data_IF_632612951726
#
_entry.id   IF_632612951726
#
_cell.length_a   1.000
_cell.length_b   1.000
_cell.length_c   1.000
_cell.angle_alpha   90.00
_cell.angle_beta   90.00
_cell.angle_gamma   90.00
#
_symmetry.space_group_name_H-M   'P 1'
#
loop_
_entity.id
_entity.type
_entity.pdbx_description
1 polymer ?
#
# COMPACT_ATOMS: atom_id res chain seq x y z
N UNK A 1 3.47 -5.21 -23.74
CA UNK A 1 3.09 -5.01 -23.36
C UNK A 1 2.44 -5.38 -22.59
N UNK A 2 2.68 -5.10 -22.07
CA UNK A 2 2.65 -5.24 -21.23
C UNK A 2 2.07 -5.49 -20.46
N UNK A 3 1.62 -5.77 -20.16
CA UNK A 3 1.14 -5.30 -19.00
C UNK A 3 0.81 -5.92 -18.46
N UNK A 4 1.03 -6.17 -18.08
CA UNK A 4 0.62 -6.57 -16.77
C UNK A 4 -0.07 -6.12 -16.07
N UNK A 5 0.14 -5.92 -15.85
CA UNK A 5 -1.12 -6.30 -14.79
C UNK A 5 -1.88 -6.58 -14.97
N UNK A 6 -1.70 -8.18 -15.19
CA UNK A 6 -3.05 -9.23 -15.06
C UNK A 6 -3.72 -9.53 -14.25
N UNK A 7 -4.76 -9.78 -14.30
CA UNK A 7 -5.89 -9.67 -13.26
C UNK A 7 -5.26 -11.34 -12.62
N UNK A 8 -5.87 -11.20 -11.44
CA UNK A 8 -5.28 -12.91 -10.81
C UNK A 8 -7.14 -13.14 -11.01
N UNK A 9 -7.03 -14.57 -11.33
CA UNK A 9 -8.25 -15.05 -11.13
C UNK A 9 -8.94 -14.84 -9.86
N UNK A 10 -10.05 -14.83 -9.93
CA UNK A 10 -11.55 -14.41 -8.80
C UNK A 10 -11.76 -13.19 -8.89
N UNK A 11 -10.91 -12.65 -9.89
CA UNK A 11 -11.07 -10.84 -9.62
C UNK A 11 -10.37 -10.20 -8.70
N UNK A 12 -9.96 -10.69 -7.82
CA UNK A 12 -9.04 -9.90 -6.59
C UNK A 12 -8.30 -9.18 -7.21
N UNK A 13 -7.64 -8.41 -7.78
CA UNK A 13 -6.54 -8.02 -7.77
C UNK A 13 -6.08 -6.53 -7.44
N UNK A 14 -5.05 -6.48 -6.91
CA UNK A 14 -4.32 -5.12 -6.66
C UNK A 14 -3.50 -4.53 -7.47
N UNK A 15 -3.84 -2.94 -8.14
CA UNK A 15 -2.73 -2.63 -9.05
C UNK A 15 -1.90 -2.11 -8.59
N UNK A 16 -0.48 -1.86 -9.04
CA UNK A 16 0.45 -1.16 -8.14
C UNK A 16 0.87 0.01 -8.98
N UNK A 17 1.15 1.27 -8.85
CA UNK A 17 1.34 2.42 -9.89
C UNK A 17 2.84 2.79 -9.10
N UNK A 18 3.47 3.21 -9.52
CA UNK A 18 4.60 3.92 -9.12
C UNK A 18 5.34 5.03 -9.78
N UNK A 19 5.50 6.20 -9.01
CA UNK A 19 5.71 7.40 -9.85
C UNK A 19 6.81 7.92 -9.23
N UNK A 20 8.23 7.97 -9.85
CA UNK A 20 9.08 9.07 -8.91
C UNK A 20 9.35 9.97 -8.99
N UNK A 21 9.70 11.40 -8.55
CA UNK A 21 10.13 12.40 -8.94
C UNK A 21 11.01 13.08 -7.70
N UNK A 22 12.09 13.29 -7.89
CA UNK A 22 12.97 14.14 -7.15
C UNK A 22 13.65 13.73 -5.88
N UNK A 23 13.34 12.43 -5.95
CA UNK A 23 13.99 11.64 -4.76
C UNK A 23 12.90 10.87 -4.12
N UNK A 24 11.10 11.14 -4.47
CA UNK A 24 10.31 10.75 -3.95
C UNK A 24 9.71 9.87 -4.10
N UNK A 25 9.18 8.66 -4.15
CA UNK A 25 8.37 7.37 -4.68
C UNK A 25 6.80 8.09 -4.35
N UNK A 26 6.13 8.01 -5.67
CA UNK A 26 5.00 7.47 -4.93
C UNK A 26 4.32 6.65 -5.40
N UNK A 27 3.45 5.71 -4.52
CA UNK A 27 3.03 4.18 -4.69
C UNK A 27 1.52 4.46 -4.57
N UNK A 28 0.80 4.65 -5.52
CA UNK A 28 -0.54 4.48 -5.39
C UNK A 28 -1.06 2.45 -5.72
N UNK A 29 -2.00 2.70 -4.55
CA UNK A 29 -2.33 1.16 -4.66
C UNK A 29 -3.87 1.13 -5.25
N UNK A 30 -4.39 0.45 -6.04
CA UNK A 30 -6.01 0.49 -6.35
C UNK A 30 -6.82 -0.98 -6.69
N UNK A 31 -7.59 -0.88 -5.47
CA UNK A 31 -8.84 -2.04 -5.78
C UNK A 31 -8.44 -2.23 -4.32
N UNK A 32 -7.83 -4.14 -3.82
CA UNK A 32 -8.10 -5.02 -2.74
C UNK A 32 -6.72 -5.15 -2.49
N UNK A 33 -6.47 -4.43 -1.69
CA UNK A 33 -5.14 -4.93 -0.90
C UNK A 33 -5.14 -5.52 0.27
N UNK A 34 -4.83 -6.71 0.01
CA UNK A 34 -4.58 -7.55 0.76
C UNK A 34 -3.07 -8.69 1.04
N UNK A 35 -3.22 -9.68 2.28
CA UNK A 35 -2.20 -9.75 3.06
C UNK A 35 -1.24 -10.36 1.93
N UNK A 36 -1.82 -11.07 0.48
CA UNK A 36 -1.23 -11.95 -0.35
C UNK A 36 -0.40 -10.91 -1.10
N UNK A 37 -0.25 -9.44 -0.75
CA UNK A 37 0.16 -8.31 -1.83
C UNK A 37 1.36 -7.62 -1.32
N UNK A 38 1.55 -8.43 -0.14
CA UNK A 38 2.29 -8.12 1.10
C UNK A 38 4.32 -7.73 0.34
N UNK A 39 4.54 -9.11 -0.09
CA UNK A 39 5.35 -9.37 0.19
C UNK A 39 6.14 -8.72 -1.42
N UNK A 40 4.99 -8.18 -2.26
CA UNK A 40 5.67 -7.43 -3.64
C UNK A 40 5.69 -6.00 -3.08
N UNK A 41 4.88 -5.62 -2.23
CA UNK A 41 4.89 -4.14 -1.68
C UNK A 41 6.26 -4.06 -1.02
N UNK A 42 6.61 -4.73 -0.15
CA UNK A 42 7.95 -4.64 1.15
C UNK A 42 8.66 -4.59 0.24
N UNK A 43 9.08 -5.59 -1.20
CA UNK A 43 10.29 -5.22 -1.74
C UNK A 43 10.13 -3.63 -2.77
N UNK A 44 9.18 -3.34 -3.54
CA UNK A 44 9.24 -2.28 -4.03
C UNK A 44 9.66 -1.17 -2.74
N UNK A 45 9.52 -1.46 -1.70
CA UNK A 45 9.69 -0.41 -0.46
C UNK A 45 11.12 -0.31 -0.20
N UNK A 46 12.07 -1.46 -0.63
CA UNK A 46 12.57 -1.60 0.15
C UNK A 46 14.37 -1.07 -1.12
N UNK A 47 13.73 -1.14 -2.58
CA UNK A 47 14.41 -1.17 -3.88
C UNK A 47 14.84 0.33 -3.42
N UNK A 48 14.04 0.96 -3.83
CA UNK A 48 13.97 2.64 -3.96
C UNK A 48 14.14 3.27 -2.68
N UNK A 49 14.65 4.79 -3.04
CA UNK A 49 15.09 5.49 -1.98
C UNK A 49 14.20 5.79 -0.56
N UNK A 50 14.54 6.45 0.04
CA UNK A 50 13.95 6.74 1.14
C UNK A 50 12.84 6.70 1.83
N UNK A 51 12.30 7.93 0.50
CA UNK A 51 11.23 8.30 1.00
C UNK A 51 9.98 7.92 -0.09
N UNK A 52 8.88 7.32 0.64
CA UNK A 52 7.80 6.50 -0.10
C UNK A 52 6.41 7.49 0.34
N UNK A 53 5.42 7.53 -0.84
CA UNK A 53 4.22 8.04 -0.16
C UNK A 53 3.66 7.10 -1.28
N UNK A 54 2.52 6.20 0.27
CA UNK A 54 1.34 5.76 -0.28
C UNK A 54 0.06 6.08 -0.51
N UNK A 55 -0.37 6.05 -1.64
CA UNK A 55 -1.54 6.64 -1.61
C UNK A 55 -2.94 5.71 -1.57
N UNK A 56 -3.34 5.60 -0.72
CA UNK A 56 -4.60 4.70 -0.55
C UNK A 56 -5.95 5.23 -1.41
N UNK A 57 -5.97 6.35 -1.79
CA UNK A 57 -7.03 6.84 -2.09
C UNK A 57 -8.21 5.82 -2.92
N UNK A 58 -7.81 5.24 -3.45
CA UNK A 58 -8.77 4.18 -4.45
C UNK A 58 -8.42 2.55 -3.99
N UNK A 59 -8.13 2.56 -2.60
CA UNK A 59 -7.78 1.17 -2.13
C UNK A 59 -9.59 0.84 -1.33
N UNK A 60 -9.78 -0.17 -1.89
CA UNK A 60 -11.64 -0.38 -1.36
C UNK A 60 -11.34 -1.51 -0.56
N UNK A 61 -10.92 -2.52 -0.18
CA UNK A 61 -10.76 -3.09 0.55
C UNK A 61 -9.32 -3.50 1.00
N UNK A 62 -9.10 -4.07 2.29
CA UNK A 62 -7.74 -4.09 3.25
C UNK A 62 -8.00 -5.18 3.88
N UNK A 63 -6.79 -6.19 4.82
CA UNK A 63 -7.45 -7.23 5.92
C UNK A 63 -6.45 -6.24 6.69
N UNK A 64 -6.26 -7.74 8.13
CA UNK A 64 -6.05 -6.74 8.90
C UNK A 64 -4.09 -7.00 9.59
N UNK A 65 -3.76 -8.17 8.36
CA UNK A 65 -2.07 -8.18 7.95
C UNK A 65 -1.79 -6.66 7.55
N UNK A 66 -2.79 -6.46 6.41
CA UNK A 66 -2.33 -4.86 5.27
C UNK A 66 -2.39 -3.82 6.91
N UNK A 67 -3.43 -3.87 7.68
CA UNK A 67 -3.55 -2.75 8.51
C UNK A 67 -2.09 -2.62 9.47
N UNK A 68 -1.71 -3.65 9.80
CA UNK A 68 -0.82 -3.80 10.83
C UNK A 68 0.83 -3.78 9.61
N UNK A 69 1.03 -3.53 8.73
CA UNK A 69 2.02 -3.22 7.58
C UNK A 69 1.79 -1.77 7.30
N UNK A 70 0.36 -1.55 7.61
CA UNK A 70 0.34 0.28 7.33
C UNK A 70 1.06 1.00 8.40
N UNK A 71 0.35 0.65 9.78
CA UNK A 71 0.87 0.82 11.11
C UNK A 71 2.64 0.94 11.04
N UNK A 72 3.32 0.04 10.79
CA UNK A 72 4.63 -0.40 10.78
C UNK A 72 5.13 0.90 9.29
N UNK A 73 4.68 0.67 8.42
CA UNK A 73 5.58 1.52 7.31
C UNK A 73 5.08 3.00 7.55
N UNK A 74 4.19 3.77 8.63
CA UNK A 74 3.93 4.47 8.99
C UNK A 74 5.08 4.87 10.31
N UNK A 75 5.29 3.93 11.05
CA UNK A 75 6.23 4.37 12.39
C UNK A 75 7.56 4.35 11.26
N UNK A 76 8.16 4.16 10.59
CA UNK A 76 9.42 3.74 9.94
C UNK A 76 9.60 4.57 8.53
N UNK A 77 8.17 6.11 9.02
CA UNK A 77 8.67 7.06 7.96
C UNK A 77 7.70 7.13 6.69
N UNK A 78 7.59 6.05 6.59
CA UNK A 78 6.65 6.08 4.61
C UNK A 78 5.19 7.16 5.13
N UNK A 79 4.85 7.72 4.09
CA UNK A 79 3.71 8.68 4.17
C UNK A 79 2.80 8.06 3.52
N UNK A 80 1.67 8.34 4.08
CA UNK A 80 0.39 7.04 3.90
C UNK A 80 -0.60 8.65 3.62
N UNK A 81 -1.26 8.76 2.24
CA UNK A 81 -1.80 9.91 2.18
C UNK A 81 -3.45 9.21 1.55
N UNK A 82 -4.31 10.09 1.44
CA UNK A 82 -5.49 9.57 0.90
C UNK A 82 -6.52 8.51 1.69
N UNK A 83 -6.10 8.00 2.83
CA UNK A 83 -6.63 6.75 3.63
C UNK A 83 -7.66 7.49 3.88
N UNK A 84 -8.34 5.92 3.67
CA UNK A 84 -9.99 6.58 4.22
C UNK A 84 -10.25 6.51 5.64
N UNK A 85 -11.63 6.73 5.86
CA UNK A 85 -11.45 7.01 7.76
C UNK A 85 -11.75 5.36 8.21
N UNK A 86 -12.10 5.02 7.49
CA UNK A 86 -12.63 3.65 8.29
C UNK A 86 -11.13 2.91 8.28
N UNK A 87 -9.95 2.42 7.14
CA UNK A 87 -8.56 2.02 7.52
C UNK A 87 -8.00 2.84 8.50
N UNK A 88 -8.12 4.26 8.68
CA UNK A 88 -7.54 5.31 9.66
C UNK A 88 -8.08 4.90 10.86
N UNK A 89 -9.11 4.34 11.27
CA UNK A 89 -10.08 3.78 12.52
C UNK A 89 -9.17 2.76 12.67
N UNK A 90 -9.32 2.09 11.77
CA UNK A 90 -8.77 0.40 12.39
C UNK A 90 -7.41 0.40 12.68
N UNK A 91 -6.40 1.85 11.84
CA UNK A 91 -5.08 1.38 11.89
C UNK A 91 -4.65 1.74 13.99
N UNK A 92 -5.93 3.01 14.00
CA UNK A 92 -5.47 3.90 14.76
C UNK A 92 -5.79 2.53 16.43
N UNK A 93 -6.85 1.68 15.86
CA UNK A 93 -6.52 0.42 16.72
C UNK A 93 -5.51 -0.88 16.95
N UNK A 94 -5.09 -0.70 15.82
CA UNK A 94 -3.99 -1.80 15.42
C UNK A 94 -2.76 -1.56 16.46
N UNK A 95 -2.47 0.20 16.23
CA UNK A 95 -1.10 0.62 17.17
C UNK A 95 -1.18 0.54 18.39
N UNK A 96 -2.07 -0.24 19.25
CA UNK A 96 -2.16 -0.40 20.77
C UNK A 96 -1.59 -1.02 21.52
N UNK A 97 -0.56 -0.31 22.44
CA UNK A 97 0.39 -1.23 23.05
C UNK A 97 0.31 -2.78 23.44
#
# INVERSE_FOLDING_TARGET
MTQDDTPIEGGWTLKIEKDSQGGTTTIRLIGHFQSEHLGELKKQLQHDGPLFILDLKEVTVVDVDVVRFLVEAKADGVKIVHCSQYIRKWMARERRP
#
